data_IF_904637524950
#
_entry.id   IF_904637524950
#
_cell.length_a   1.000
_cell.length_b   1.000
_cell.length_c   1.000
_cell.angle_alpha   90.00
_cell.angle_beta   90.00
_cell.angle_gamma   90.00
#
_symmetry.space_group_name_H-M   'P 1'
#
loop_
_entity.id
_entity.type
_entity.pdbx_description
1 polymer ?
#
# COMPACT_ATOMS: atom_id res chain seq x y z
N UNK A 1 4.25 -23.46 -4.97
CA UNK A 1 3.23 -22.50 -4.42
C UNK A 1 3.80 -21.42 -4.50
N UNK A 2 3.11 -20.20 -5.34
CA UNK A 2 3.55 -18.41 -5.81
C UNK A 2 2.90 -17.97 -4.69
N UNK A 3 3.66 -17.12 -3.34
CA UNK A 3 2.45 -16.09 -2.92
C UNK A 3 2.44 -14.83 -3.47
N UNK A 4 1.01 -14.64 -3.67
CA UNK A 4 0.45 -13.16 -4.17
C UNK A 4 0.72 -12.63 -3.30
N UNK A 5 0.76 -11.24 -3.51
CA UNK A 5 0.36 -9.93 -2.52
C UNK A 5 -0.45 -8.70 -3.65
N UNK A 6 -1.99 -8.72 -3.09
CA UNK A 6 -2.63 -7.31 -4.04
C UNK A 6 -2.20 -6.40 -2.73
N UNK A 7 -1.84 -5.09 -3.52
CA UNK A 7 -1.79 -3.71 -2.87
C UNK A 7 -2.26 -2.97 -3.01
N UNK A 8 -3.29 -2.13 -2.11
CA UNK A 8 -3.86 -0.55 -2.80
C UNK A 8 -3.49 0.14 -2.35
N UNK A 9 -2.56 1.30 -2.83
CA UNK A 9 -2.54 2.59 -2.02
C UNK A 9 -3.27 3.43 -2.27
N UNK A 10 -3.16 5.03 -0.92
CA UNK A 10 -3.77 6.17 -0.89
C UNK A 10 -5.30 5.95 -0.55
N UNK A 11 -5.70 4.86 0.62
CA UNK A 11 -6.98 4.57 1.08
C UNK A 11 -7.33 5.77 2.22
N UNK A 12 -8.19 6.22 2.68
CA UNK A 12 -8.43 6.92 3.06
C UNK A 12 -9.83 7.19 3.35
N UNK A 13 -10.53 7.75 4.63
CA UNK A 13 -11.73 8.29 4.63
C UNK A 13 -12.10 9.15 3.93
N UNK A 14 -11.57 10.22 4.26
CA UNK A 14 -11.64 11.56 2.99
C UNK A 14 -11.24 11.11 1.53
N UNK A 15 -12.13 11.72 0.37
CA UNK A 15 -12.36 11.49 -0.50
C UNK A 15 -11.55 12.91 -1.03
N UNK A 16 -10.38 12.44 -2.01
CA UNK A 16 -10.06 14.00 -2.74
C UNK A 16 -8.73 13.28 -3.70
N UNK A 17 -8.08 14.19 -4.18
CA UNK A 17 -6.53 13.65 -5.01
C UNK A 17 -6.06 12.41 -4.88
N UNK A 18 -6.16 11.41 -6.02
CA UNK A 18 -5.76 10.22 -5.60
C UNK A 18 -7.05 9.02 -5.00
N UNK A 19 -8.15 9.61 -4.68
CA UNK A 19 -8.99 8.85 -3.63
C UNK A 19 -10.22 9.20 -4.02
N UNK A 20 -10.24 9.80 -5.40
CA UNK A 20 -11.36 10.09 -6.04
C UNK A 20 -12.80 8.94 -6.04
N UNK A 21 -13.15 8.51 -5.88
CA UNK A 21 -14.32 6.84 -5.74
C UNK A 21 -14.39 6.24 -4.03
N UNK A 22 -15.34 6.07 -4.13
CA UNK A 22 -15.60 4.84 -3.23
C UNK A 22 -14.58 3.77 -3.55
N UNK A 23 -13.63 2.68 -3.16
CA UNK A 23 -13.29 1.93 -3.01
C UNK A 23 -14.48 0.53 -2.90
N UNK A 24 -15.07 0.15 -4.05
CA UNK A 24 -16.00 -0.25 -4.04
C UNK A 24 -15.86 -1.70 -3.16
N UNK A 25 -16.12 -2.05 -2.35
CA UNK A 25 -16.04 -3.06 -1.45
C UNK A 25 -16.27 -4.17 -1.50
N UNK A 26 -17.65 -4.13 -2.02
CA UNK A 26 -18.25 -5.32 -3.39
C UNK A 26 -17.50 -5.74 -4.48
N UNK A 27 -16.16 -5.14 -4.82
CA UNK A 27 -15.76 -5.38 -5.94
C UNK A 27 -14.24 -6.28 -4.79
N UNK A 28 -13.62 -5.96 -3.96
CA UNK A 28 -12.96 -6.88 -3.34
C UNK A 28 -13.61 -7.72 -2.28
N UNK A 29 -14.70 -8.12 -1.96
CA UNK A 29 -14.91 -8.76 -1.49
C UNK A 29 -15.92 -10.36 -2.43
N UNK A 30 -15.94 -9.77 -3.40
CA UNK A 30 -16.03 -10.73 -4.81
C UNK A 30 -14.88 -11.45 -4.98
N UNK A 31 -13.58 -10.90 -5.51
CA UNK A 31 -12.56 -11.30 -5.24
C UNK A 31 -11.78 -12.34 -4.07
N UNK A 32 -11.94 -11.65 -2.98
CA UNK A 32 -11.69 -12.55 -1.99
C UNK A 32 -12.94 -14.06 -1.99
N UNK A 33 -14.14 -13.83 -2.01
CA UNK A 33 -15.04 -15.40 -2.11
C UNK A 33 -14.95 -15.65 -3.32
N UNK A 34 -14.63 -15.71 -4.54
CA UNK A 34 -14.23 -16.00 -5.86
C UNK A 34 -12.73 -16.91 -6.10
N UNK A 35 -11.64 -16.19 -4.96
CA UNK A 35 -10.21 -16.83 -5.67
C UNK A 35 -9.65 -16.78 -4.12
N UNK A 36 -10.06 -15.94 -3.02
CA UNK A 36 -9.44 -16.10 -1.93
C UNK A 36 -8.36 -15.08 -1.80
N UNK A 37 -8.74 -13.92 -2.69
CA UNK A 37 -7.44 -12.75 -2.78
C UNK A 37 -7.79 -12.13 -1.33
N UNK A 38 -6.92 -11.83 -0.66
CA UNK A 38 -6.15 -10.70 0.54
C UNK A 38 -5.52 -9.45 0.26
N UNK A 39 -5.91 -8.68 0.51
CA UNK A 39 -5.32 -6.97 0.82
C UNK A 39 -4.58 -6.69 1.09
N UNK A 40 -3.41 -5.78 1.06
CA UNK A 40 -2.52 -5.05 2.61
C UNK A 40 -3.27 -3.38 1.02
N UNK A 41 -3.90 -2.83 2.56
CA UNK A 41 -4.49 -1.53 2.69
C UNK A 41 -3.58 -0.52 3.13
N UNK A 42 -2.97 0.67 1.95
CA UNK A 42 -1.68 1.48 2.10
C UNK A 42 -2.89 2.85 2.84
N UNK A 43 -2.39 3.13 3.75
CA UNK A 43 -3.04 4.71 4.09
C UNK A 43 -2.14 5.92 5.06
N UNK A 44 -2.35 6.61 4.47
CA UNK A 44 -1.76 7.50 5.22
C UNK A 44 -2.60 7.85 6.31
N UNK A 45 -1.97 8.63 7.42
CA UNK A 45 -2.45 8.33 8.60
C UNK A 45 -3.41 10.41 8.64
N UNK A 46 -3.00 11.23 7.85
CA UNK A 46 -3.50 12.55 7.54
C UNK A 46 -3.68 12.40 5.85
N UNK A 47 -4.63 12.90 5.54
CA UNK A 47 -4.48 13.35 4.11
C UNK A 47 -4.93 14.78 3.87
N UNK A 48 -3.69 15.12 2.83
CA UNK A 48 -3.62 16.78 2.99
C UNK A 48 -3.53 17.68 4.21
N UNK A 49 -2.96 16.98 5.33
CA UNK A 49 -2.67 17.85 6.54
C UNK A 49 -4.18 17.94 6.80
N UNK A 50 -5.12 18.22 6.87
CA UNK A 50 -6.51 18.28 7.08
C UNK A 50 -7.55 17.21 7.64
N UNK A 51 -7.33 16.38 7.08
CA UNK A 51 -8.14 14.83 7.46
C UNK A 51 -7.47 14.18 8.08
N UNK A 52 -7.22 14.05 9.53
CA UNK A 52 -6.85 12.54 9.80
C UNK A 52 -7.80 11.48 9.81
N UNK A 53 -7.12 10.17 9.26
CA UNK A 53 -8.02 8.52 9.98
C UNK A 53 -8.76 8.54 11.00
N UNK A 54 -9.76 8.10 10.83
CA UNK A 54 -11.59 7.87 11.99
C UNK A 54 -11.21 6.73 12.64
N UNK A 55 -11.54 6.40 13.62
CA UNK A 55 -11.56 5.13 14.21
C UNK A 55 -12.80 4.17 14.04
N UNK A 56 -14.22 4.69 13.14
CA UNK A 56 -15.20 4.63 12.34
C UNK A 56 -14.49 3.73 11.21
N UNK A 57 -13.58 3.96 10.40
CA UNK A 57 -12.94 3.85 9.29
C UNK A 57 -12.58 2.78 9.14
N UNK A 58 -11.17 2.91 10.72
CA UNK A 58 -10.29 1.95 10.97
C UNK A 58 -10.95 0.12 11.23
N UNK A 59 -11.77 0.84 11.99
CA UNK A 59 -12.75 0.02 12.49
C UNK A 59 -13.57 -0.98 11.41
N UNK A 60 -14.03 -0.33 10.22
CA UNK A 60 -14.83 -0.72 9.04
C UNK A 60 -14.18 -1.75 8.65
N UNK A 61 -12.83 -1.64 7.94
CA UNK A 61 -11.93 -2.32 7.46
C UNK A 61 -11.69 -3.46 8.50
N UNK A 62 -11.47 -3.55 9.39
CA UNK A 62 -11.29 -4.25 10.59
C UNK A 62 -12.26 -5.70 10.88
N UNK A 63 -13.40 -5.56 9.71
CA UNK A 63 -14.11 -6.54 9.99
C UNK A 63 -13.90 -7.68 9.02
N UNK A 64 -12.66 -6.96 8.02
CA UNK A 64 -12.54 -8.26 7.13
C UNK A 64 -10.87 -8.86 7.86
N UNK A 65 -11.26 -10.32 7.80
CA UNK A 65 -9.96 -11.36 8.13
C UNK A 65 -8.78 -11.03 6.92
N UNK A 66 -9.76 -10.74 5.60
CA UNK A 66 -8.59 -10.66 4.43
C UNK A 66 -8.14 -10.00 4.22
N UNK A 67 -8.18 -8.49 5.09
CA UNK A 67 -7.54 -6.98 4.92
C UNK A 67 -6.49 -6.66 6.29
N UNK A 68 -4.98 -6.33 5.18
CA UNK A 68 -4.44 -5.99 6.56
C UNK A 68 -4.01 -4.48 5.99
N UNK A 69 -4.92 -3.17 7.16
CA UNK A 69 -4.12 -2.15 6.83
C UNK A 69 -2.93 -1.84 7.20
N UNK A 70 -2.17 -1.04 6.70
CA UNK A 70 -0.67 -0.66 6.52
C UNK A 70 -0.34 1.13 6.60
N UNK A 71 0.57 1.25 6.61
CA UNK A 71 0.88 3.09 7.19
C UNK A 71 1.33 2.79 5.54
N UNK A 72 0.76 4.26 5.06
CA UNK A 72 1.43 4.65 4.31
C UNK A 72 1.68 6.09 4.24
N UNK A 73 3.12 6.48 5.36
CA UNK A 73 3.41 7.80 5.43
C UNK A 73 2.12 8.39 6.59
N UNK A 74 2.43 9.70 6.68
CA UNK A 74 1.61 10.76 7.67
C UNK A 74 0.72 11.59 6.92
N UNK A 75 1.31 12.22 6.23
CA UNK A 75 0.63 13.08 5.20
C UNK A 75 0.41 12.96 3.66
N UNK A 76 1.08 11.89 3.40
CA UNK A 76 1.32 11.44 1.81
C UNK A 76 1.52 12.27 0.96
N UNK A 77 2.06 13.60 1.56
CA UNK A 77 2.85 14.73 0.53
C UNK A 77 4.05 15.39 1.23
N UNK A 78 5.17 15.82 0.32
CA UNK A 78 6.55 16.25 0.72
C UNK A 78 6.11 17.52 2.02
N UNK A 79 5.61 18.45 1.73
CA UNK A 79 5.57 19.44 2.64
C UNK A 79 4.34 20.14 3.08
N UNK A 80 3.78 20.49 3.88
CA UNK A 80 2.64 21.66 3.71
C UNK A 80 2.98 23.01 3.36
N UNK A 81 4.07 23.07 3.18
CA UNK A 81 4.88 24.46 3.03
C UNK A 81 4.96 24.87 1.46
N UNK A 82 4.62 23.17 0.75
CA UNK A 82 5.23 23.12 -0.64
C UNK A 82 3.91 22.64 -1.79
N UNK A 83 3.10 23.50 -1.51
CA UNK A 83 1.49 23.30 -2.29
C UNK A 83 1.92 23.73 -3.77
N UNK A 84 3.25 23.60 -4.11
CA UNK A 84 3.21 23.20 -5.65
C UNK A 84 4.01 21.58 -6.25
N UNK A 85 3.99 20.99 -5.08
CA UNK A 85 4.44 19.88 -5.81
C UNK A 85 3.67 18.33 -4.90
N UNK A 86 2.75 18.36 -5.47
CA UNK A 86 1.91 16.71 -6.09
C UNK A 86 2.76 15.66 -5.04
N UNK A 87 2.98 15.75 -3.96
CA UNK A 87 2.96 14.57 -2.94
C UNK A 87 3.89 13.25 -2.95
N UNK A 88 4.61 13.09 -3.89
CA UNK A 88 4.82 11.64 -3.95
C UNK A 88 6.20 11.24 -3.12
N UNK A 89 6.60 12.05 -2.30
CA UNK A 89 8.15 12.45 -1.50
C UNK A 89 8.36 12.50 -0.03
N UNK A 90 6.88 12.42 0.87
CA UNK A 90 7.24 12.80 2.10
C UNK A 90 8.68 12.59 2.94
N UNK A 91 9.37 11.03 2.39
CA UNK A 91 10.24 10.58 3.56
C UNK A 91 11.98 10.91 2.41
N UNK A 92 11.47 11.31 1.17
CA UNK A 92 12.94 11.53 0.44
C UNK A 92 13.38 12.45 1.06
N UNK A 93 13.28 13.88 1.87
CA UNK A 93 14.33 15.10 1.71
C UNK A 93 14.47 15.05 3.66
N UNK A 94 13.82 14.48 4.21
CA UNK A 94 13.40 14.38 5.88
C UNK A 94 14.77 13.88 6.54
N UNK A 95 15.68 14.59 7.16
CA UNK A 95 16.70 13.77 8.16
C UNK A 95 15.99 12.78 8.96
N UNK A 96 17.12 12.18 9.93
CA UNK A 96 16.20 11.28 10.80
C UNK A 96 15.49 12.02 11.94
N UNK A 97 15.94 12.89 12.96
CA UNK A 97 14.85 13.23 13.75
C UNK A 97 13.29 13.76 12.89
N UNK A 98 13.66 14.26 12.15
CA UNK A 98 12.45 14.74 10.84
C UNK A 98 11.53 13.25 11.13
N UNK A 99 12.18 12.25 9.99
CA UNK A 99 11.39 11.28 10.14
C UNK A 99 10.77 10.63 11.02
N UNK A 100 11.49 10.27 12.16
CA UNK A 100 11.49 9.56 13.02
C UNK A 100 10.23 10.33 14.26
N UNK A 101 10.02 11.80 13.73
CA UNK A 101 8.73 12.41 14.17
C UNK A 101 7.87 12.20 13.73
N UNK A 102 7.63 12.23 12.07
CA UNK A 102 6.68 12.06 11.59
C UNK A 102 6.17 10.70 11.59
N UNK A 103 6.78 9.51 11.62
CA UNK A 103 6.45 8.51 11.83
C UNK A 103 5.57 8.44 13.15
N UNK A 104 6.18 9.21 14.72
CA UNK A 104 5.78 8.78 16.17
C UNK A 104 4.58 9.70 15.75
N UNK A 105 4.10 10.88 15.03
CA UNK A 105 2.95 11.12 14.96
C UNK A 105 1.73 10.20 14.26
N UNK A 106 2.21 9.59 13.20
CA UNK A 106 1.44 9.09 12.44
C UNK A 106 0.99 7.90 13.36
N UNK A 107 1.96 6.88 13.72
CA UNK A 107 1.60 5.69 15.02
C UNK A 107 0.44 6.31 15.78
N UNK A 108 1.10 7.65 16.33
CA UNK A 108 0.35 8.11 17.24
C UNK A 108 -1.30 8.10 17.40
N UNK A 109 -1.62 8.93 15.48
CA UNK A 109 -3.05 8.40 15.41
C UNK A 109 -3.18 7.09 15.23
N UNK A 110 -2.73 6.54 14.57
CA UNK A 110 -3.34 4.89 13.87
C UNK A 110 -3.75 3.99 15.27
N UNK A 111 -2.94 4.66 16.72
CA UNK A 111 -3.11 4.01 17.87
C UNK A 111 -4.76 4.74 18.45
N UNK A 112 -4.34 5.76 18.09
CA UNK A 112 -5.98 6.36 18.80
C UNK A 112 -6.94 5.96 18.00
N UNK A 113 -7.00 5.55 16.51
CA UNK A 113 -7.77 4.79 15.67
C UNK A 113 -8.24 3.64 16.30
N UNK A 114 -7.29 2.50 17.19
CA UNK A 114 -7.31 1.62 17.92
C UNK A 114 -6.57 0.36 16.71
N UNK A 115 -5.64 0.64 16.33
CA UNK A 115 -4.65 -0.04 15.04
C UNK A 115 -3.14 0.46 15.54
N UNK A 116 -2.77 -0.85 15.15
CA UNK A 116 -1.12 -0.46 15.21
C UNK A 116 -0.58 -1.44 13.55
N UNK A 117 -0.15 -0.63 12.50
CA UNK A 117 0.57 -0.84 10.89
C UNK A 117 1.59 -1.85 11.44
N UNK A 118 1.99 -3.13 10.99
CA UNK A 118 2.60 -3.82 11.42
C UNK A 118 3.99 -3.44 10.12
N UNK A 119 3.36 -2.89 8.56
CA UNK A 119 4.25 -2.46 7.79
C UNK A 119 3.62 -1.37 7.21
N UNK A 120 4.82 -0.92 6.42
CA UNK A 120 4.69 0.50 5.72
C UNK A 120 5.84 0.44 4.57
N UNK A 121 5.05 1.73 3.42
CA UNK A 121 5.20 1.75 2.34
C UNK A 121 5.25 3.31 1.89
N UNK A 122 6.42 3.57 1.40
CA UNK A 122 6.64 5.11 1.04
C UNK A 122 5.64 5.88 0.02
N UNK A 123 5.08 6.79 0.50
CA UNK A 123 4.08 7.35 -0.25
C UNK A 123 4.97 7.65 -1.70
N UNK A 124 4.53 7.37 -3.06
CA UNK A 124 5.00 7.73 -4.24
C UNK A 124 6.61 6.62 -3.99
N UNK A 125 7.00 6.19 -3.04
CA UNK A 125 8.07 4.97 -3.24
C UNK A 125 9.04 5.62 -2.85
N UNK A 126 8.93 7.36 -2.69
CA UNK A 126 10.19 8.08 -2.22
C UNK A 126 10.81 8.00 -1.13
N UNK A 127 12.23 7.66 -0.34
CA UNK A 127 12.33 7.50 1.20
C UNK A 127 14.12 7.47 0.65
N UNK A 128 14.58 8.59 1.29
CA UNK A 128 16.25 8.43 1.78
C UNK A 128 16.58 7.42 2.59
N UNK A 129 18.19 7.17 3.21
CA UNK A 129 18.63 6.29 3.77
C UNK A 129 18.00 6.70 5.11
N UNK A 130 18.30 7.71 5.80
CA UNK A 130 18.08 8.80 7.17
C UNK A 130 16.39 7.44 7.60
N UNK A 131 15.51 7.80 6.51
CA UNK A 131 13.94 7.70 6.47
C UNK A 131 14.14 6.42 6.64
N UNK A 132 14.57 5.41 5.99
CA UNK A 132 14.56 3.72 5.55
C UNK A 132 15.20 3.50 6.85
N UNK A 133 16.28 3.96 7.57
CA UNK A 133 16.30 3.16 9.17
C UNK A 133 15.83 3.87 9.92
N UNK A 134 14.95 4.56 9.81
CA UNK A 134 13.48 5.25 10.88
C UNK A 134 12.41 3.98 10.52
N UNK A 135 11.95 3.99 9.69
CA UNK A 135 10.95 3.16 8.90
C UNK A 135 11.36 1.99 9.63
N UNK A 136 12.05 1.38 9.18
CA UNK A 136 12.63 0.14 10.01
C UNK A 136 13.16 -0.24 11.47
N UNK A 137 13.13 0.93 12.35
CA UNK A 137 12.88 0.73 13.83
C UNK A 137 11.09 0.03 14.37
N UNK A 138 10.68 1.07 13.33
CA UNK A 138 9.30 1.09 13.95
C UNK A 138 8.17 0.08 13.08
N UNK A 139 8.48 -0.45 12.04
CA UNK A 139 7.51 -1.54 11.15
C UNK A 139 8.49 -2.95 11.31
N UNK A 140 7.81 -3.69 11.12
CA UNK A 140 8.02 -5.47 10.93
C UNK A 140 8.69 -5.42 9.72
N UNK A 141 8.18 -4.72 8.82
CA UNK A 141 8.46 -5.17 7.01
C UNK A 141 8.02 -3.80 6.51
N UNK A 142 8.98 -3.23 5.29
CA UNK A 142 8.56 -2.59 4.50
C UNK A 142 8.50 -3.01 2.78
N UNK A 143 7.48 -2.49 2.45
CA UNK A 143 7.28 -2.83 0.55
C UNK A 143 7.95 -1.22 -0.24
N UNK A 144 8.80 -2.25 -0.66
CA UNK A 144 9.69 -1.37 -1.56
C UNK A 144 9.42 -1.70 -3.22
N UNK A 145 9.61 -0.44 -4.13
CA UNK A 145 9.87 -0.61 -5.18
C UNK A 145 11.84 -1.02 -5.99
N UNK A 146 11.46 -2.04 -6.66
CA UNK A 146 12.42 -2.46 -7.43
C UNK A 146 13.71 -1.55 -7.67
N UNK A 147 12.72 -0.59 -8.98
CA UNK A 147 14.42 0.07 -8.92
C UNK A 147 14.32 1.21 -8.56
N UNK A 148 13.58 2.27 -7.96
CA UNK A 148 13.09 3.41 -7.27
C UNK A 148 13.94 3.62 -5.91
N UNK A 149 13.63 2.35 -5.28
CA UNK A 149 14.46 1.88 -3.96
C UNK A 149 15.79 0.93 -3.82
N UNK A 150 16.62 0.81 -5.41
CA UNK A 150 17.47 0.06 -5.53
C UNK A 150 18.53 -0.13 -4.24
N UNK A 151 18.98 1.01 -4.44
CA UNK A 151 20.31 1.32 -3.42
C UNK A 151 19.98 1.88 -1.82
N UNK A 152 18.75 1.84 -1.49
CA UNK A 152 18.19 1.95 -0.18
C UNK A 152 18.03 0.52 0.14
N UNK A 153 18.58 0.76 1.86
CA UNK A 153 19.04 -0.43 3.00
C UNK A 153 17.87 -0.38 3.87
N UNK A 154 16.83 -1.44 4.12
CA UNK A 154 16.15 -1.48 5.49
C UNK A 154 16.46 -2.41 6.21
N UNK A 155 17.00 -2.22 7.26
CA UNK A 155 17.06 -2.64 8.68
C UNK A 155 16.01 -3.93 8.93
N UNK A 156 14.80 -4.06 8.46
CA UNK A 156 13.72 -4.78 8.77
C UNK A 156 13.42 -5.68 7.40
N UNK A 157 12.35 -6.67 6.87
CA UNK A 157 12.06 -7.18 5.97
C UNK A 157 11.78 -6.45 5.21
N UNK A 158 11.99 -6.70 3.86
CA UNK A 158 11.92 -5.87 2.83
C UNK A 158 10.83 -6.75 1.41
N UNK A 159 9.82 -6.11 1.29
CA UNK A 159 9.08 -6.76 0.24
C UNK A 159 9.12 -5.64 -0.97
N UNK A 160 9.69 -6.76 -2.43
CA UNK A 160 9.36 -5.68 -3.78
C UNK A 160 8.50 -5.94 -4.19
N UNK A 161 7.35 -4.75 -4.57
CA UNK A 161 6.65 -4.66 -5.32
C UNK A 161 6.42 -3.65 -6.66
N UNK A 162 6.10 -3.81 -7.83
CA UNK A 162 6.05 -2.67 -8.87
C UNK A 162 4.97 -3.17 -10.17
N UNK A 163 4.50 -4.31 -10.29
CA UNK A 163 3.79 -4.53 -11.54
C UNK A 163 2.21 -4.01 -10.83
N UNK A 164 1.53 -2.94 -11.60
CA UNK A 164 0.27 -2.84 -11.30
C UNK A 164 -1.00 -3.83 -11.62
N UNK A 165 -1.81 -3.64 -11.28
CA UNK A 165 -2.86 -4.68 -11.61
C UNK A 165 -3.30 -4.99 -13.00
N UNK A 166 -2.95 -4.02 -13.88
CA UNK A 166 -3.48 -4.25 -15.25
C UNK A 166 -2.20 -4.64 -16.46
N UNK A 167 -0.80 -4.68 -15.28
CA UNK A 167 0.57 -4.94 -16.43
C UNK A 167 0.69 -6.78 -16.33
N UNK A 168 0.06 -7.40 -17.14
CA UNK A 168 0.16 -9.00 -17.06
C UNK A 168 1.35 -9.11 -17.68
N UNK A 169 1.90 -8.64 -18.72
CA UNK A 169 2.55 -8.89 -19.71
C UNK A 169 4.07 -9.28 -19.39
N UNK A 170 4.44 -8.91 -18.30
CA UNK A 170 5.78 -8.97 -17.61
C UNK A 170 5.81 -9.69 -16.03
N UNK A 171 4.49 -10.63 -15.69
CA UNK A 171 4.74 -11.39 -14.95
C UNK A 171 5.18 -12.01 -15.04
N UNK A 172 6.62 -12.66 -14.58
CA UNK A 172 7.05 -13.61 -14.27
C UNK A 172 7.52 -14.33 -13.04
N UNK A 173 6.40 -15.03 -12.75
CA UNK A 173 6.34 -15.87 -11.76
C UNK A 173 7.43 -16.69 -11.00
N UNK A 174 8.11 -17.26 -11.97
CA UNK A 174 8.98 -18.28 -12.64
C UNK A 174 10.28 -18.12 -11.32
N UNK A 175 10.71 -16.94 -11.27
CA UNK A 175 12.15 -16.45 -10.26
C UNK A 175 11.46 -16.08 -8.78
N UNK A 176 10.32 -15.68 -8.88
CA UNK A 176 10.00 -15.22 -7.22
C UNK A 176 8.87 -15.83 -6.76
N UNK A 177 9.12 -16.38 -5.33
CA UNK A 177 8.58 -16.97 -3.97
C UNK A 177 7.26 -15.93 -3.75
N UNK A 178 7.55 -14.58 -3.97
CA UNK A 178 6.56 -13.98 -3.61
C UNK A 178 6.28 -12.54 -4.99
N UNK A 179 4.71 -12.31 -5.12
CA UNK A 179 4.81 -11.17 -6.47
C UNK A 179 3.80 -10.34 -5.68
N UNK A 180 3.98 -9.07 -5.80
CA UNK A 180 3.33 -8.21 -5.42
C UNK A 180 2.76 -7.41 -6.31
N UNK A 181 1.44 -7.46 -6.36
CA UNK A 181 0.72 -6.34 -7.73
C UNK A 181 0.16 -4.64 -6.62
N UNK A 182 0.78 -3.73 -7.71
CA UNK A 182 0.46 -2.76 -6.78
C UNK A 182 -0.82 -1.80 -7.73
N UNK A 183 -1.94 -1.24 -6.86
CA UNK A 183 -2.68 -0.77 -7.20
C UNK A 183 -3.22 0.95 -6.38
N UNK A 184 -3.60 1.60 -7.03
CA UNK A 184 -4.49 2.77 -6.49
C UNK A 184 -6.14 2.59 -6.59
N UNK A 185 -6.83 3.49 -5.84
CA UNK A 185 -8.18 3.42 -5.38
C UNK A 185 -8.88 4.38 -6.91
N UNK A 186 -8.19 5.67 -6.82
CA UNK A 186 -8.56 6.42 -8.38
C UNK A 186 -7.75 7.26 -8.89
N UNK A 187 -8.21 8.06 -10.04
CA UNK A 187 -7.03 8.74 -10.72
C UNK A 187 -7.35 8.44 -11.84
N UNK A 188 -7.94 9.64 -12.92
CA UNK A 188 -8.23 9.42 -14.22
C UNK A 188 -6.64 9.73 -14.76
N UNK A 189 -5.58 9.57 -14.15
CA UNK A 189 -4.43 9.55 -14.50
C UNK A 189 -3.31 8.48 -14.63
N UNK A 190 -4.28 7.36 -13.69
CA UNK A 190 -3.54 5.87 -13.11
C UNK A 190 -4.39 5.20 -13.98
N UNK A 191 -4.09 4.07 -14.83
CA UNK A 191 -4.49 2.92 -15.42
C UNK A 191 -4.69 1.55 -14.20
N UNK A 192 -3.71 1.53 -13.55
CA UNK A 192 -3.92 0.66 -12.26
C UNK A 192 -5.16 1.08 -11.44
N UNK A 193 -6.40 1.79 -11.59
CA UNK A 193 -7.65 2.04 -10.35
C UNK A 193 -8.37 1.11 -10.66
N UNK A 194 -9.25 1.12 -9.67
CA UNK A 194 -10.10 -0.32 -9.48
C UNK A 194 -11.30 -0.08 -9.80
N UNK A 195 -11.52 0.67 -11.54
CA UNK A 195 -12.68 0.69 -11.83
C UNK A 195 -13.40 -0.96 -12.37
N UNK A 196 -14.69 -0.61 -12.65
CA UNK A 196 -15.57 -1.92 -13.55
C UNK A 196 -14.39 -2.48 -14.09
N UNK A 197 -13.96 -2.02 -15.57
CA UNK A 197 -13.00 -2.59 -16.14
C UNK A 197 -11.69 -3.43 -16.06
N UNK A 198 -10.83 -2.19 -15.03
CA UNK A 198 -10.20 -2.80 -14.18
C UNK A 198 -10.00 -4.39 -13.53
N UNK A 199 -11.09 -4.31 -12.67
CA UNK A 199 -11.86 -5.37 -11.84
C UNK A 199 -11.81 -6.28 -12.50
N UNK A 200 -12.56 -6.55 -14.06
CA UNK A 200 -13.23 -7.34 -14.63
C UNK A 200 -11.97 -8.22 -15.19
N UNK A 201 -10.96 -7.21 -15.76
CA UNK A 201 -9.37 -7.71 -16.25
C UNK A 201 -8.77 -7.91 -14.91
N UNK A 202 -8.80 -7.62 -14.01
CA UNK A 202 -7.65 -8.27 -12.83
C UNK A 202 -8.81 -10.15 -12.46
N UNK A 203 -9.47 -9.76 -12.38
CA UNK A 203 -10.19 -11.37 -12.69
C UNK A 203 -9.52 -12.54 -13.16
N UNK A 204 -9.55 -11.92 -14.40
CA UNK A 204 -9.43 -12.39 -15.95
C UNK A 204 -7.73 -13.14 -16.00
N UNK A 205 -6.96 -12.09 -15.42
CA UNK A 205 -5.51 -12.68 -14.68
C UNK A 205 -5.57 -13.43 -13.47
N UNK A 206 -6.35 -13.09 -12.78
CA UNK A 206 -6.11 -14.36 -11.85
C UNK A 206 -6.76 -15.47 -12.35
N UNK A 207 -7.65 -15.79 -13.09
CA UNK A 207 -8.18 -16.95 -13.24
C UNK A 207 -6.89 -17.60 -14.17
N UNK A 208 -6.63 -17.00 -15.59
CA UNK A 208 -5.09 -17.57 -15.88
C UNK A 208 -3.98 -17.85 -15.04
N UNK A 209 -4.01 -17.10 -14.27
CA UNK A 209 -2.66 -17.16 -13.38
C UNK A 209 -2.94 -18.64 -12.42
N UNK A 210 -3.81 -18.88 -11.73
CA UNK A 210 -4.47 -20.04 -10.77
C UNK A 210 -4.89 -21.57 -12.00
N UNK A 211 -4.54 -21.07 -13.57
CA UNK A 211 -4.42 -22.40 -14.03
C UNK A 211 -3.24 -22.69 -14.97
N UNK A 212 -2.05 -21.95 -14.80
CA UNK A 212 -0.75 -22.20 -14.82
C UNK A 212 0.48 -21.95 -13.48
N UNK A 213 -0.07 -21.84 -12.13
CA UNK A 213 0.80 -22.22 -11.32
C UNK A 213 -0.38 -22.20 -10.18
N UNK A 214 0.59 -23.04 -8.91
CA UNK A 214 -0.18 -22.76 -7.58
C UNK A 214 -0.05 -21.44 -6.88
N UNK A 215 -1.22 -20.76 -6.72
CA UNK A 215 -1.33 -19.59 -6.30
C UNK A 215 -1.72 -19.32 -4.23
N UNK A 216 -1.21 -18.41 -3.88
CA UNK A 216 -1.25 -18.67 -2.70
C UNK A 216 -1.69 -17.24 -2.35
N UNK A 217 -2.96 -16.12 -2.22
CA UNK A 217 -3.15 -15.01 -1.41
C UNK A 217 -2.68 -15.00 -0.02
N UNK A 218 -2.10 -13.55 -0.12
CA UNK A 218 -1.30 -13.50 1.41
C UNK A 218 -1.13 -12.21 1.48
N UNK A 219 -1.57 -11.35 3.27
CA UNK A 219 -1.32 -10.61 3.58
C UNK A 219 0.70 -10.91 3.81
N UNK A 220 1.36 -9.21 3.34
CA UNK A 220 2.64 -9.55 3.92
C UNK A 220 2.63 -10.00 5.05
N UNK A 221 2.34 -9.51 6.27
CA UNK A 221 2.16 -10.19 7.80
C UNK A 221 2.39 -11.40 7.83
N UNK A 222 1.31 -12.21 6.57
CA UNK A 222 1.37 -13.58 6.76
C UNK A 222 2.87 -14.22 6.29
N UNK A 223 4.08 -13.69 5.84
CA UNK A 223 5.50 -13.59 5.13
C UNK A 223 5.96 -12.78 5.65
N UNK A 224 5.98 -12.30 7.11
CA UNK A 224 7.16 -12.15 8.46
C UNK A 224 7.76 -12.97 9.77
#
# INVERSE_FOLDING_TARGET
>A
MTNLVVAIDDLHPEQGWGCEGDIQVEYLSELNKKFGVKFNLFSPSYYHNDYPLTKDWVDFWKQFDWIELSNHGHFHDVSPQNKQHIGEQEFLELNYSQAEDRIKESLSLWKKCGHKPNGFRSPGWGINQESADVVSKYFKWVAKHEHINRDIKFNTKSFVGCDGINETENINLYNNDTFMFQSHIAGDWNDNVWSEDNFNHFQLIIDYLEHMYDLNFVTISELV
#
